data_IF_125353940969
#
_entry.id   IF_125353940969
#
_cell.length_a   1.000
_cell.length_b   1.000
_cell.length_c   1.000
_cell.angle_alpha   90.00
_cell.angle_beta   90.00
_cell.angle_gamma   90.00
#
_symmetry.space_group_name_H-M   'P 1'
#
loop_
_entity.id
_entity.type
_entity.pdbx_description
1 polymer ?
#
# COMPACT_ATOMS: atom_id res chain seq x y z
N UNK A 1 -1.84 24.61 1.11
CA UNK A 1 -1.97 23.23 1.52
C UNK A 1 -2.08 22.30 2.70
N UNK A 2 -3.38 22.01 2.75
CA UNK A 2 -4.50 21.38 3.94
C UNK A 2 -3.67 20.15 4.27
N UNK A 3 -2.80 19.87 5.67
CA UNK A 3 -1.94 18.83 6.14
C UNK A 3 -3.13 17.71 6.04
N UNK A 4 -3.18 16.75 5.40
CA UNK A 4 -3.64 15.63 5.53
C UNK A 4 -3.10 14.78 6.61
N UNK A 5 -3.82 14.42 7.85
CA UNK A 5 -3.23 13.44 8.99
C UNK A 5 -3.72 11.92 8.48
N UNK A 6 -2.81 11.18 9.91
CA UNK A 6 -3.36 9.96 9.77
C UNK A 6 -4.81 9.62 10.40
N UNK A 7 -4.79 10.69 11.43
CA UNK A 7 -6.23 10.89 12.46
C UNK A 7 -7.65 11.39 11.45
N UNK A 8 -7.27 12.46 10.78
CA UNK A 8 -8.18 13.00 9.60
C UNK A 8 -8.58 11.63 8.73
N UNK A 9 -7.53 11.34 7.95
CA UNK A 9 -7.56 9.83 7.14
C UNK A 9 -8.78 9.30 7.76
N UNK A 10 -8.15 8.48 8.78
CA UNK A 10 -8.84 7.28 9.70
C UNK A 10 -11.09 7.86 10.35
N UNK A 11 -10.33 9.07 10.63
CA UNK A 11 -12.18 9.81 10.77
C UNK A 11 -12.90 10.06 9.37
N UNK A 12 -12.25 10.05 8.21
CA UNK A 12 -13.17 9.76 6.93
C UNK A 12 -13.97 8.35 6.62
N UNK A 13 -12.48 7.40 6.97
CA UNK A 13 -12.63 6.47 6.21
C UNK A 13 -13.78 5.68 7.26
N UNK A 14 -13.39 5.97 8.81
CA UNK A 14 -15.11 5.40 9.59
C UNK A 14 -16.46 6.02 8.86
N UNK A 15 -16.50 7.28 8.77
CA UNK A 15 -17.69 7.98 8.45
C UNK A 15 -18.35 7.34 6.91
N UNK A 16 -17.54 7.29 5.93
CA UNK A 16 -17.68 7.04 4.44
C UNK A 16 -17.45 5.30 4.53
N UNK A 17 -17.53 4.43 5.89
CA UNK A 17 -17.10 2.84 5.51
C UNK A 17 -18.29 2.41 4.56
N UNK A 18 -19.58 2.70 4.73
CA UNK A 18 -20.81 1.84 3.54
C UNK A 18 -20.29 2.50 1.86
N UNK A 19 -19.24 3.30 1.71
CA UNK A 19 -19.56 3.65 0.78
C UNK A 19 -17.99 3.50 -0.22
N UNK A 20 -16.57 3.26 0.54
CA UNK A 20 -16.00 3.22 0.19
C UNK A 20 -14.86 1.92 0.20
N UNK A 21 -14.71 1.82 -1.59
CA UNK A 21 -14.37 0.71 -2.36
C UNK A 21 -13.00 0.60 -2.95
N UNK A 22 -12.95 1.77 -3.65
CA UNK A 22 -12.17 2.48 -4.54
C UNK A 22 -11.16 3.60 -3.41
N UNK A 23 -10.07 3.26 -2.87
CA UNK A 23 -9.20 4.13 -2.34
C UNK A 23 -7.93 4.61 -3.04
N UNK A 24 -7.62 6.18 -3.31
CA UNK A 24 -6.43 6.31 -3.54
C UNK A 24 -5.77 7.45 -2.71
N UNK A 25 -4.51 7.25 -2.25
CA UNK A 25 -3.38 8.07 -0.99
C UNK A 25 -2.43 8.60 -1.83
N UNK A 26 -2.60 9.64 -2.31
CA UNK A 26 -1.38 9.87 -2.87
C UNK A 26 -0.76 11.75 -2.97
N UNK A 27 0.09 12.18 -2.77
CA UNK A 27 0.57 13.00 -2.67
C UNK A 27 0.54 13.72 -1.30
N UNK A 28 0.57 12.50 -0.23
CA UNK A 28 0.12 13.26 1.00
C UNK A 28 1.72 12.97 2.08
N UNK A 29 2.21 14.28 2.00
CA UNK A 29 3.37 14.46 2.56
C UNK A 29 3.48 14.08 4.20
N UNK A 30 2.86 13.87 5.00
CA UNK A 30 2.70 13.72 6.71
C UNK A 30 1.86 12.26 6.44
N UNK A 31 1.98 11.46 5.79
CA UNK A 31 0.98 10.21 5.72
C UNK A 31 2.75 9.44 4.83
N UNK A 32 3.39 8.63 5.95
CA UNK A 32 4.10 7.42 5.24
C UNK A 32 3.05 6.52 4.61
N UNK A 33 3.65 5.66 4.34
CA UNK A 33 2.54 4.45 3.76
C UNK A 33 2.33 3.36 5.05
N UNK A 34 2.68 3.29 6.17
CA UNK A 34 1.73 2.76 7.57
C UNK A 34 1.46 3.13 7.88
N UNK A 35 1.55 4.91 8.14
CA UNK A 35 -0.13 5.43 8.80
C UNK A 35 -1.30 5.41 7.48
N UNK A 36 -0.64 5.92 6.13
CA UNK A 36 -1.98 5.28 5.64
C UNK A 36 -2.47 3.91 5.51
N UNK A 37 -1.86 2.79 6.06
CA UNK A 37 -2.18 1.86 6.25
C UNK A 37 -3.10 1.17 7.24
N UNK A 38 -2.54 2.10 8.17
CA UNK A 38 -3.31 2.22 9.73
C UNK A 38 -4.83 2.50 9.74
N UNK A 39 -4.57 4.06 9.22
CA UNK A 39 -5.38 4.81 8.81
C UNK A 39 -6.67 3.96 7.91
N UNK A 40 -6.98 2.93 7.04
CA UNK A 40 -7.43 2.27 6.16
C UNK A 40 -7.59 1.18 6.84
N UNK A 41 -7.73 0.81 7.96
CA UNK A 41 -7.73 -0.48 8.95
C UNK A 41 -9.17 -0.56 8.81
N UNK A 42 -10.14 0.20 9.59
CA UNK A 42 -11.43 0.27 9.85
C UNK A 42 -12.44 -0.11 8.44
N UNK A 43 -11.74 -0.29 7.27
CA UNK A 43 -12.58 -0.29 5.90
C UNK A 43 -11.82 -1.24 5.29
N UNK A 44 -10.65 -1.88 5.69
CA UNK A 44 -9.76 -2.82 5.06
C UNK A 44 -10.77 -4.23 4.59
N UNK A 45 -11.82 -4.26 5.14
CA UNK A 45 -12.52 -5.62 4.56
C UNK A 45 -13.26 -5.11 3.11
N UNK A 46 -13.26 -4.09 3.11
CA UNK A 46 -14.36 -3.42 2.15
C UNK A 46 -13.59 -3.13 0.93
N UNK A 47 -12.10 -2.85 1.24
CA UNK A 47 -11.35 -2.04 -0.48
C UNK A 47 -11.36 -2.89 -0.98
N UNK A 48 -11.72 -2.77 -2.40
CA UNK A 48 -11.43 -3.69 -3.22
C UNK A 48 -10.13 -2.72 -4.44
N UNK A 49 -9.95 -2.04 -4.42
CA UNK A 49 -8.83 -1.38 -5.30
C UNK A 49 -8.03 -0.40 -4.13
N UNK A 50 -6.66 -0.22 -4.02
CA UNK A 50 -5.74 0.35 -3.00
C UNK A 50 -4.97 1.00 -4.12
N UNK A 51 -4.64 2.50 -3.80
CA UNK A 51 -3.49 3.15 -4.28
C UNK A 51 -2.66 4.11 -3.27
N UNK A 52 -1.85 3.82 -2.89
CA UNK A 52 -0.54 4.39 -1.82
C UNK A 52 0.59 5.03 -2.84
N UNK A 53 0.99 5.79 -2.23
CA UNK A 53 2.41 6.61 -2.44
C UNK A 53 3.01 5.89 -1.74
N UNK A 54 4.12 5.13 -1.52
CA UNK A 54 5.19 4.15 -0.93
C UNK A 54 6.72 4.81 -0.44
N UNK A 55 5.66 5.97 0.69
CA UNK A 55 7.09 6.27 1.09
C UNK A 55 7.24 5.98 2.57
N UNK A 56 8.30 5.46 2.80
CA UNK A 56 8.80 4.51 4.04
C UNK A 56 9.30 5.41 5.45
N UNK A 57 9.01 6.89 5.39
CA UNK A 57 9.87 7.59 6.75
C UNK A 57 9.69 7.24 7.69
N UNK A 58 8.59 6.30 8.30
CA UNK A 58 8.59 5.75 9.75
C UNK A 58 8.96 4.36 10.06
N UNK A 59 9.48 3.83 9.24
CA UNK A 59 10.32 2.49 9.73
C UNK A 59 11.65 2.45 10.32
N UNK A 60 12.19 4.09 10.90
CA UNK A 60 12.97 3.98 11.59
C UNK A 60 13.10 4.72 12.98
N UNK A 61 11.29 4.78 13.26
CA UNK A 61 11.54 5.53 14.59
C UNK A 61 9.67 5.49 15.06
N UNK A 62 9.12 3.96 15.14
CA UNK A 62 7.97 4.48 15.93
C UNK A 62 8.04 3.95 17.30
N UNK A 63 8.56 4.70 18.27
CA UNK A 63 8.23 4.79 19.58
C UNK A 63 8.33 6.30 20.67
N UNK A 64 8.17 7.33 19.70
CA UNK A 64 8.09 8.92 20.40
C UNK A 64 7.60 9.50 19.48
N UNK A 65 6.51 9.59 19.03
CA UNK A 65 5.37 10.91 19.24
C UNK A 65 4.26 10.72 19.71
N UNK A 66 4.58 10.74 21.01
CA UNK A 66 3.32 11.02 21.71
C UNK A 66 2.92 12.42 22.32
N UNK A 67 2.05 13.07 22.59
CA UNK A 67 1.63 14.16 22.81
C UNK A 67 2.01 15.54 22.25
N UNK A 68 0.51 16.11 21.80
CA UNK A 68 0.51 17.45 21.83
C UNK A 68 -0.12 17.78 20.56
N UNK A 69 -1.77 17.56 20.56
CA UNK A 69 -2.98 18.78 19.04
C UNK A 69 -4.01 17.89 19.71
N UNK A 70 -4.83 18.45 20.20
CA UNK A 70 -6.40 18.61 20.75
C UNK A 70 -7.12 16.98 21.45
N UNK A 71 -7.06 16.97 22.40
CA UNK A 71 -7.81 15.69 23.07
C UNK A 71 -9.22 15.46 22.32
N UNK A 72 -9.46 14.80 21.06
CA UNK A 72 -10.24 13.69 20.77
C UNK A 72 -10.31 12.36 20.79
N UNK A 73 -11.32 12.17 21.64
CA UNK A 73 -12.04 10.94 22.57
C UNK A 73 -11.32 9.89 21.53
N UNK A 74 -10.86 9.31 21.51
CA UNK A 74 -10.81 7.63 20.50
C UNK A 74 -11.83 6.56 20.99
N UNK A 75 -12.30 6.38 22.01
CA UNK A 75 -13.38 5.51 22.49
C UNK A 75 -14.28 6.07 21.72
N UNK A 76 -15.39 7.02 21.38
CA UNK A 76 -16.02 7.32 20.47
C UNK A 76 -16.16 7.24 18.81
N UNK A 77 -15.00 6.97 18.34
CA UNK A 77 -14.78 6.35 17.22
C UNK A 77 -15.26 5.04 17.06
N UNK A 78 -14.62 4.49 18.25
CA UNK A 78 -14.67 2.74 18.02
C UNK A 78 -16.26 2.32 18.27
N UNK A 79 -16.76 3.02 18.91
CA UNK A 79 -18.43 2.88 18.78
C UNK A 79 -19.19 3.24 17.62
N UNK A 80 -18.48 4.15 16.69
CA UNK A 80 -19.24 4.63 16.01
C UNK A 80 -18.58 3.71 14.96
N UNK A 81 -17.95 2.95 14.20
CA UNK A 81 -17.69 2.38 13.37
C UNK A 81 -17.89 1.09 13.57
N UNK A 82 -18.36 0.39 15.05
CA UNK A 82 -19.32 -0.61 15.23
C UNK A 82 -20.88 -0.69 15.54
N UNK A 83 -21.39 0.40 15.24
CA UNK A 83 -22.73 0.27 15.44
C UNK A 83 -23.38 1.02 13.82
N UNK A 84 -24.57 0.10 13.17
CA UNK A 84 -25.23 0.15 11.89
C UNK A 84 -26.46 1.42 12.68
N UNK A 85 -26.09 2.77 12.50
CA UNK A 85 -27.16 3.70 12.58
C UNK A 85 -27.04 5.19 11.44
N UNK A 86 -28.12 5.29 10.97
CA UNK A 86 -28.89 6.04 9.56
C UNK A 86 -28.06 7.73 10.44
N UNK A 87 -27.98 8.30 8.98
CA UNK A 87 -26.76 9.55 9.42
C UNK A 87 -28.03 11.02 9.67
N UNK A 88 -28.47 10.82 10.58
CA UNK A 88 -29.53 11.92 11.59
C UNK A 88 -28.37 12.86 12.80
N UNK A 89 -27.39 11.75 13.34
CA UNK A 89 -27.00 12.28 14.85
C UNK A 89 -25.89 12.82 14.34
N UNK A 90 -25.23 13.25 13.44
CA UNK A 90 -24.03 14.15 12.86
C UNK A 90 -23.91 15.90 13.52
N UNK A 91 -25.60 16.36 13.53
CA UNK A 91 -25.57 17.98 13.38
C UNK A 91 -25.26 18.52 14.81
N UNK A 92 -25.38 17.50 15.79
CA UNK A 92 -25.62 18.27 17.40
C UNK A 92 -24.66 18.15 18.17
N UNK A 93 -23.23 18.46 17.44
CA UNK A 93 -21.57 18.28 18.08
C UNK A 93 -21.07 19.94 17.80
N UNK A 94 -22.24 20.80 17.03
CA UNK A 94 -21.34 22.29 16.26
C UNK A 94 -22.39 23.03 16.78
N UNK A 95 -23.50 23.20 17.80
CA UNK A 95 -24.01 23.97 18.47
C UNK A 95 -23.82 24.39 19.72
N UNK A 96 -23.60 25.38 20.07
CA UNK A 96 -24.14 26.39 21.05
C UNK A 96 -24.80 25.92 22.52
N UNK A 97 -24.51 26.75 23.90
CA UNK A 97 -25.07 26.66 24.84
C UNK A 97 -26.40 25.89 25.11
N UNK A 98 -26.52 25.60 26.59
CA UNK A 98 -27.75 25.56 27.26
C UNK A 98 -29.25 24.59 27.12
N UNK A 99 -29.35 24.12 28.47
CA UNK A 99 -30.15 23.82 29.41
C UNK A 99 -31.46 22.58 28.86
N UNK A 100 -31.51 21.71 28.82
CA UNK A 100 -32.51 20.80 29.87
C UNK A 100 -33.41 20.11 29.13
N UNK A 101 -33.14 18.90 30.52
CA UNK A 101 -34.12 17.50 30.52
C UNK A 101 -35.40 17.10 29.59
N UNK A 102 -34.80 15.66 28.79
CA UNK A 102 -35.84 14.79 28.86
C UNK A 102 -35.45 13.42 29.30
N UNK A 103 -36.42 12.43 29.71
CA UNK A 103 -36.17 11.33 29.95
C UNK A 103 -37.14 10.26 29.40
N UNK A 104 -35.83 9.03 29.70
CA UNK A 104 -36.28 7.36 29.09
C UNK A 104 -35.81 7.13 28.12
N UNK A 105 -35.49 5.73 28.55
CA UNK A 105 -36.08 4.80 28.95
C UNK A 105 -35.03 3.48 28.85
N UNK A 106 -35.00 2.58 30.16
CA UNK A 106 -33.93 2.27 30.34
C UNK A 106 -34.28 0.64 29.68
N UNK A 107 -33.18 0.04 28.65
CA UNK A 107 -33.37 -1.34 27.98
C UNK A 107 -32.50 -1.89 28.94
N UNK A 108 -33.05 -2.62 30.01
CA UNK A 108 -32.26 -3.66 30.43
C UNK A 108 -32.28 -4.59 29.75
N UNK A 109 -31.08 -5.49 29.90
CA UNK A 109 -30.45 -6.46 28.92
C UNK A 109 -29.53 -7.63 30.80
N UNK A 110 -30.08 -8.54 31.17
CA UNK A 110 -29.99 -9.08 31.74
C UNK A 110 -28.86 -9.68 32.04
N UNK A 111 -27.24 -9.40 33.04
CA UNK A 111 -26.44 -10.46 33.46
C UNK A 111 -26.98 -11.66 34.23
N UNK A 112 -27.17 -12.53 33.25
CA UNK A 112 -26.80 -14.27 33.75
C UNK A 112 -25.79 -14.54 33.44
N UNK A 113 -24.59 -14.27 34.47
CA UNK A 113 -23.37 -15.39 34.41
C UNK A 113 -24.23 -16.59 34.24
N UNK A 114 -23.22 -17.30 33.33
CA UNK A 114 -23.55 -18.68 33.41
C UNK A 114 -21.57 -18.79 33.12
N UNK A 115 -21.44 -19.36 34.35
CA UNK A 115 -19.49 -19.64 34.47
C UNK A 115 -19.14 -21.37 33.67
N UNK A 116 -18.47 -21.19 32.80
CA UNK A 116 -17.83 -22.06 32.42
C UNK A 116 -16.94 -22.18 31.10
N UNK A 117 -15.99 -21.08 32.01
CA UNK A 117 -14.50 -20.89 31.78
C UNK A 117 -13.81 -22.13 31.06
N UNK A 118 -14.31 -22.82 30.15
CA UNK A 118 -13.17 -24.07 29.18
C UNK A 118 -12.22 -23.00 28.62
N UNK A 119 -10.72 -23.05 28.75
CA UNK A 119 -9.76 -22.75 28.57
C UNK A 119 -9.58 -22.70 27.24
N UNK A 120 -10.00 -22.01 26.13
CA UNK A 120 -9.26 -21.88 25.04
C UNK A 120 -8.44 -20.53 25.08
N UNK A 121 -6.89 -20.93 25.03
CA UNK A 121 -6.38 -19.68 23.92
C UNK A 121 -6.28 -19.56 22.92
N UNK A 122 -7.32 -18.92 22.67
CA UNK A 122 -7.93 -18.36 21.21
C UNK A 122 -7.84 -16.87 21.49
N UNK A 123 -6.38 -16.73 20.91
CA UNK A 123 -6.10 -14.67 20.65
C UNK A 123 -7.04 -14.71 19.53
N UNK A 124 -7.99 -13.39 19.87
CA UNK A 124 -9.17 -12.94 18.81
C UNK A 124 -8.42 -11.91 18.09
N UNK A 125 -7.42 -12.49 17.34
CA UNK A 125 -7.16 -11.76 16.38
C UNK A 125 -8.13 -12.10 14.56
N UNK A 126 -8.74 -10.41 15.29
CA UNK A 126 -10.03 -9.72 14.47
C UNK A 126 -8.80 -9.83 13.41
N UNK A 127 -9.34 -9.95 12.12
CA UNK A 127 -8.17 -10.47 10.87
C UNK A 127 -7.52 -9.58 10.45
N UNK A 128 -6.19 -8.84 10.33
CA UNK A 128 -5.34 -8.28 10.01
C UNK A 128 -5.39 -8.63 8.32
N UNK A 129 -6.45 -8.85 8.04
CA UNK A 129 -6.49 -9.48 6.50
C UNK A 129 -7.38 -8.30 5.26
N UNK A 130 -6.88 -8.03 4.05
CA UNK A 130 -7.43 -7.60 3.22
C UNK A 130 -8.26 -8.70 1.81
N UNK A 131 -9.73 -8.93 3.02
CA UNK A 131 -10.12 -9.97 2.20
C UNK A 131 -10.83 -9.86 1.42
N UNK A 132 -11.06 -8.27 0.37
CA UNK A 132 -11.70 -7.73 -0.95
C UNK A 132 -10.85 -7.42 -2.04
N UNK A 133 -9.75 -6.87 -1.39
CA UNK A 133 -8.73 -6.33 -2.11
C UNK A 133 -8.20 -6.89 -3.50
N UNK A 134 -8.18 -6.59 -4.49
CA UNK A 134 -8.07 -7.40 -6.16
C UNK A 134 -7.36 -6.85 -6.50
N UNK A 135 -7.16 -5.09 -6.10
CA UNK A 135 -6.26 -4.49 -6.90
C UNK A 135 -5.62 -3.45 -6.33
N UNK A 136 -4.05 -3.63 -6.52
CA UNK A 136 -3.19 -2.76 -5.60
C UNK A 136 -2.20 -2.08 -6.42
N UNK A 137 -2.07 -0.43 -6.50
CA UNK A 137 -0.99 0.30 -7.26
C UNK A 137 -0.08 0.84 -6.04
N UNK A 138 0.71 1.12 -6.31
CA UNK A 138 2.17 1.45 -5.36
C UNK A 138 2.74 2.80 -6.23
N UNK A 139 3.15 3.37 -5.99
CA UNK A 139 4.26 4.72 -6.66
C UNK A 139 5.20 4.75 -5.49
N UNK A 140 6.52 4.12 -6.33
CA UNK A 140 8.03 3.96 -5.36
C UNK A 140 9.02 4.72 -5.98
N UNK A 141 9.86 5.62 -4.97
CA UNK A 141 10.67 6.54 -5.33
C UNK A 141 11.97 5.75 -5.80
N UNK A 142 12.82 6.08 -6.75
CA UNK A 142 13.85 5.56 -7.09
C UNK A 142 14.73 5.16 -5.71
N UNK A 143 14.85 4.43 -5.69
CA UNK A 143 16.11 3.91 -4.22
C UNK A 143 15.32 3.25 -3.22
N UNK A 144 14.11 3.55 -3.30
CA UNK A 144 13.47 2.91 -2.72
C UNK A 144 12.96 1.22 -2.70
N UNK A 145 13.33 0.51 -1.56
CA UNK A 145 12.33 -1.10 -1.23
C UNK A 145 11.25 -1.03 -1.40
N UNK A 146 10.57 -2.38 -2.25
CA UNK A 146 9.73 -2.69 -2.07
C UNK A 146 9.27 -3.51 -0.63
N UNK A 147 10.29 -3.97 -0.40
CA UNK A 147 10.25 -5.08 1.28
C UNK A 147 10.14 -4.48 1.83
N UNK A 148 9.52 -3.43 2.61
CA UNK A 148 8.79 -2.58 3.72
C UNK A 148 7.00 -2.83 3.75
N UNK A 149 6.69 -3.37 2.41
CA UNK A 149 5.34 -3.51 2.11
C UNK A 149 4.86 -4.27 2.97
N UNK A 150 4.94 -5.49 3.22
CA UNK A 150 4.23 -6.75 4.30
C UNK A 150 4.25 -6.05 5.61
N UNK A 151 5.09 -5.78 6.16
CA UNK A 151 5.36 -5.46 7.92
C UNK A 151 4.85 -4.24 7.91
N UNK A 152 4.30 -3.17 6.72
CA UNK A 152 3.41 -1.84 6.91
C UNK A 152 2.10 -2.19 6.99
N UNK A 153 1.56 -3.62 6.76
CA UNK A 153 0.30 -3.80 6.65
C UNK A 153 -0.52 -4.69 5.37
N UNK A 154 0.29 -4.81 4.95
CA UNK A 154 -0.03 -5.74 3.65
C UNK A 154 0.44 -7.01 3.55
N UNK A 155 0.33 -7.79 4.88
CA UNK A 155 0.72 -9.27 4.91
C UNK A 155 -0.43 -10.06 3.93
N UNK A 156 -1.26 -9.97 4.44
CA UNK A 156 -2.49 -11.27 4.21
C UNK A 156 -3.41 -10.35 3.05
N UNK A 157 -3.43 -10.52 1.97
CA UNK A 157 -4.09 -10.51 0.98
C UNK A 157 -4.73 -11.29 0.03
N UNK A 158 -5.63 -12.37 0.34
CA UNK A 158 -6.03 -13.35 0.23
C UNK A 158 -6.37 -13.57 -1.81
N UNK A 159 -7.30 -12.37 -1.72
CA UNK A 159 -7.43 -11.98 -3.14
C UNK A 159 -7.32 -11.20 -4.22
N UNK A 160 -6.03 -10.94 -4.03
CA UNK A 160 -5.31 -9.43 -4.60
C UNK A 160 -4.71 -10.76 -5.87
N UNK A 161 -5.61 -9.91 -7.32
CA UNK A 161 -5.36 -10.64 -8.28
C UNK A 161 -4.46 -9.58 -9.27
N UNK A 162 -4.11 -8.49 -9.17
CA UNK A 162 -3.43 -7.76 -9.80
C UNK A 162 -2.68 -6.29 -9.44
N UNK A 163 -1.15 -6.34 -9.27
CA UNK A 163 -0.62 -5.22 -8.76
C UNK A 163 0.15 -3.97 -9.86
N UNK A 164 0.17 -3.06 -9.33
CA UNK A 164 0.90 -2.03 -10.02
C UNK A 164 1.65 -1.80 -9.32
N UNK A 165 3.14 -1.69 -9.61
CA UNK A 165 4.36 -0.84 -9.49
C UNK A 165 4.45 -0.09 -10.19
N UNK A 166 4.88 1.28 -9.95
CA UNK A 166 5.42 2.73 -10.60
C UNK A 166 6.47 3.37 -9.91
N UNK A 167 7.69 2.90 -10.53
CA UNK A 167 8.80 3.82 -9.81
C UNK A 167 9.31 5.07 -10.37
N UNK A 168 9.21 6.30 -9.80
CA UNK A 168 9.81 7.40 -10.27
C UNK A 168 10.74 8.28 -9.54
N UNK A 169 11.92 8.72 -10.79
CA UNK A 169 12.82 9.68 -10.20
C UNK A 169 13.79 9.58 -11.02
N UNK A 170 14.94 10.41 -11.10
CA UNK A 170 16.23 10.01 -11.57
C UNK A 170 16.68 9.23 -10.84
N UNK A 171 17.72 8.02 -11.63
CA UNK A 171 18.94 7.02 -11.46
C UNK A 171 20.24 7.68 -11.06
N UNK A 172 20.13 8.71 -12.27
CA UNK A 172 21.35 9.12 -12.41
C UNK A 172 22.24 9.93 -10.87
N UNK A 173 23.06 9.61 -11.03
CA UNK A 173 23.74 10.19 -9.43
C UNK A 173 23.27 9.57 -8.53
N UNK A 174 22.48 8.24 -8.17
CA UNK A 174 21.78 7.48 -7.06
C UNK A 174 23.09 6.74 -6.92
N UNK A 175 22.99 6.68 -5.68
CA UNK A 175 24.34 5.33 -5.36
C UNK A 175 23.78 4.38 -5.71
N UNK A 176 24.71 3.13 -6.10
CA UNK A 176 24.46 1.58 -6.16
C UNK A 176 23.26 1.42 -5.27
N UNK A 177 22.85 1.08 -5.12
CA UNK A 177 21.75 0.48 -4.26
C UNK A 177 22.93 -0.92 -2.96
N UNK A 178 22.34 -0.80 -1.61
CA UNK A 178 23.11 -1.52 -0.74
C UNK A 178 22.86 -3.23 -1.32
N UNK A 179 21.38 -3.02 -1.13
CA UNK A 179 20.59 -4.59 -1.54
C UNK A 179 20.72 -4.75 -2.81
N UNK A 180 20.63 -6.21 -3.55
CA UNK A 180 21.27 -6.81 -4.54
C UNK A 180 19.68 -7.32 -5.14
N UNK A 181 19.00 -6.28 -4.69
CA UNK A 181 17.45 -6.60 -5.06
C UNK A 181 15.53 -5.55 -5.02
N UNK A 182 14.97 -5.08 -5.84
CA UNK A 182 13.84 -4.34 -5.75
C UNK A 182 13.24 -4.92 -4.25
N UNK A 183 12.95 -6.62 -4.06
CA UNK A 183 12.38 -7.00 -3.15
C UNK A 183 10.75 -7.76 -3.69
N UNK A 184 10.99 -7.75 -5.51
CA UNK A 184 9.73 -8.60 -5.56
C UNK A 184 9.32 -9.38 -5.76
N UNK A 185 10.05 -10.61 -5.23
CA UNK A 185 10.04 -11.56 -4.13
C UNK A 185 9.09 -11.76 -3.21
N UNK A 186 8.79 -10.85 -2.63
CA UNK A 186 8.15 -10.64 -1.38
C UNK A 186 6.68 -10.63 -1.73
N UNK A 187 5.94 -10.76 -3.23
CA UNK A 187 4.95 -10.42 -3.79
C UNK A 187 4.53 -11.95 -3.52
N UNK A 188 5.43 -13.13 -3.51
CA UNK A 188 5.11 -14.41 -3.61
C UNK A 188 3.99 -15.11 -2.43
N UNK A 189 4.11 -14.32 -1.54
CA UNK A 189 3.19 -14.47 -0.32
C UNK A 189 1.72 -14.59 -0.88
N UNK A 190 1.08 -13.69 -1.98
CA UNK A 190 0.47 -13.48 -2.93
C UNK A 190 -0.51 -14.14 -3.37
N UNK A 191 -2.04 -15.38 -2.88
CA UNK A 191 -1.70 -16.66 -3.84
C UNK A 191 -2.46 -16.91 -4.78
N UNK A 192 -2.93 -15.60 -5.51
CA UNK A 192 -4.14 -15.45 -6.65
C UNK A 192 -3.25 -14.24 -7.22
N UNK A 193 -1.77 -13.78 -7.11
CA UNK A 193 -1.71 -12.51 -7.82
C UNK A 193 -1.21 -13.24 -9.41
N UNK A 194 -2.02 -12.90 -10.44
CA UNK A 194 -1.95 -13.26 -12.10
C UNK A 194 -1.22 -11.94 -12.59
N UNK A 195 -1.85 -11.07 -12.34
CA UNK A 195 -1.41 -10.12 -13.32
C UNK A 195 -0.31 -8.88 -12.75
N UNK A 196 0.55 -8.37 -12.83
CA UNK A 196 1.58 -7.60 -12.96
C UNK A 196 1.37 -6.51 -13.89
N UNK A 197 1.73 -5.38 -13.31
CA UNK A 197 2.21 -3.47 -14.08
C UNK A 197 3.50 -3.37 -13.64
N UNK A 198 4.61 -3.70 -14.16
CA UNK A 198 5.81 -2.77 -13.87
C UNK A 198 6.19 -1.52 -14.74
N UNK A 199 5.47 -0.53 -14.36
CA UNK A 199 5.88 0.93 -14.85
C UNK A 199 7.08 1.65 -14.19
N UNK A 200 8.66 1.76 -15.31
CA UNK A 200 9.58 2.33 -14.98
C UNK A 200 9.50 3.28 -15.89
N UNK A 201 8.78 3.61 -16.61
CA UNK A 201 8.60 4.32 -17.84
C UNK A 201 8.93 6.23 -17.62
N UNK A 202 9.04 6.46 -16.26
CA UNK A 202 9.30 7.98 -15.40
C UNK A 202 10.22 7.60 -15.15
N UNK A 203 11.14 6.90 -14.84
CA UNK A 203 12.80 6.35 -14.57
C UNK A 203 13.89 6.62 -15.29
N UNK A 204 14.81 7.61 -14.94
CA UNK A 204 15.54 8.08 -15.76
C UNK A 204 16.86 7.51 -15.63
N UNK A 205 17.50 7.25 -16.66
CA UNK A 205 18.92 6.26 -16.24
C UNK A 205 19.74 6.94 -17.58
N UNK A 206 21.40 6.34 -17.38
CA UNK A 206 22.24 6.75 -18.42
C UNK A 206 22.43 5.33 -19.35
N UNK A 207 22.24 4.90 -20.25
CA UNK A 207 22.32 3.85 -21.74
C UNK A 207 23.95 4.34 -21.64
N UNK A 208 25.05 3.49 -21.27
CA UNK A 208 26.11 2.70 -21.87
C UNK A 208 27.09 4.35 -21.51
N UNK A 209 26.65 5.12 -21.21
CA UNK A 209 27.84 6.35 -21.05
C UNK A 209 27.40 6.61 -19.69
N UNK A 210 27.53 5.73 -18.56
CA UNK A 210 27.51 5.94 -17.18
C UNK A 210 28.84 6.60 -16.49
N UNK A 211 29.03 7.32 -15.45
CA UNK A 211 30.25 7.74 -15.15
C UNK A 211 30.82 6.78 -14.08
N UNK A 212 31.86 6.99 -13.88
CA UNK A 212 32.45 5.51 -13.48
C UNK A 212 31.84 6.04 -11.39
N UNK A 213 31.84 4.52 -10.89
CA UNK A 213 31.19 4.33 -10.11
C UNK A 213 28.95 4.71 -9.93
N UNK A 214 28.67 5.17 -11.05
CA UNK A 214 27.52 4.90 -11.08
C UNK A 214 26.63 3.61 -12.18
N UNK A 215 25.53 3.35 -12.03
CA UNK A 215 24.54 2.30 -12.59
C UNK A 215 24.33 2.94 -13.84
N UNK A 216 24.42 2.09 -15.18
CA UNK A 216 23.75 1.93 -16.39
C UNK A 216 22.20 1.19 -15.79
N UNK A 217 21.17 1.81 -16.80
CA UNK A 217 20.02 0.79 -16.80
C UNK A 217 19.87 -0.15 -16.83
N UNK A 218 20.81 -0.85 -17.29
CA UNK A 218 20.57 -2.30 -17.71
C UNK A 218 21.08 -2.77 -16.38
N UNK A 219 22.21 -2.62 -15.20
CA UNK A 219 21.41 -2.59 -13.99
C UNK A 219 20.69 -2.53 -13.32
N UNK A 220 20.38 -1.25 -13.64
CA UNK A 220 18.98 -0.73 -12.69
C UNK A 220 17.55 -1.59 -13.03
N UNK A 221 17.45 -1.96 -14.44
CA UNK A 221 16.63 -3.38 -15.02
C UNK A 221 16.81 -4.77 -14.38
N UNK A 222 18.00 -4.83 -14.02
CA UNK A 222 18.80 -6.16 -13.46
C UNK A 222 18.18 -5.65 -11.98
N UNK A 223 18.33 -4.76 -11.36
CA UNK A 223 18.08 -4.74 -9.87
C UNK A 223 16.81 -4.96 -9.46
N UNK A 224 15.53 -4.20 -10.53
CA UNK A 224 13.99 -3.95 -10.14
C UNK A 224 13.80 -5.59 -10.24
N UNK A 225 14.26 -6.31 -11.33
CA UNK A 225 13.57 -7.47 -11.84
C UNK A 225 13.70 -8.41 -11.47
N UNK A 226 14.78 -8.68 -10.16
CA UNK A 226 15.23 -9.42 -9.88
C UNK A 226 14.39 -9.87 -8.41
N UNK A 227 14.14 -11.96 -8.68
CA UNK A 227 12.87 -12.29 -8.33
C UNK A 227 11.92 -12.01 -9.08
N UNK A 228 11.44 -11.66 -9.91
CA UNK A 228 10.45 -11.90 -10.73
C UNK A 228 10.13 -13.36 -11.21
N UNK A 229 11.14 -14.03 -11.24
CA UNK A 229 10.71 -15.69 -11.47
C UNK A 229 10.04 -16.68 -10.33
N UNK A 230 9.99 -15.68 -8.94
CA UNK A 230 9.22 -16.44 -8.05
C UNK A 230 8.28 -16.38 -7.98
N UNK A 231 7.79 -15.37 -8.60
CA UNK A 231 5.96 -15.22 -9.01
C UNK A 231 5.49 -15.71 -10.12
N UNK A 232 4.06 -16.43 -9.82
CA UNK A 232 3.05 -17.28 -11.22
C UNK A 232 2.14 -16.31 -11.34
N UNK A 233 3.15 -15.29 -12.50
CA UNK A 233 2.10 -14.39 -13.30
C UNK A 233 1.57 -15.06 -14.50
N UNK A 234 0.48 -14.94 -14.91
CA UNK A 234 -0.38 -15.45 -16.25
C UNK A 234 -0.04 -13.72 -17.09
N UNK A 235 0.10 -12.71 -16.39
CA UNK A 235 -0.09 -11.57 -17.68
C UNK A 235 1.08 -10.54 -16.70
N UNK A 236 1.91 -9.85 -17.61
CA UNK A 236 3.08 -8.47 -17.14
C UNK A 236 3.26 -8.00 -18.45
N UNK A 237 2.60 -6.67 -17.57
CA UNK A 237 2.95 -4.87 -18.63
C UNK A 237 4.33 -4.61 -18.25
N UNK A 238 5.24 -4.31 -18.89
CA UNK A 238 6.19 -3.86 -18.17
C UNK A 238 6.94 -2.73 -19.18
N UNK A 239 6.84 -1.58 -18.66
CA UNK A 239 7.40 0.02 -19.52
C UNK A 239 9.11 0.04 -18.74
N UNK A 240 10.26 -0.61 -19.78
CA UNK A 240 11.59 -0.10 -19.25
C UNK A 240 11.36 1.73 -19.12
N UNK A 241 13.08 1.60 -17.91
CA UNK A 241 13.50 2.59 -17.88
C UNK A 241 13.99 3.63 -19.15
N UNK A 242 14.14 4.95 -18.91
CA UNK A 242 14.18 5.52 -20.14
C UNK A 242 15.80 6.62 -19.83
N UNK A 243 16.71 6.56 -20.72
CA UNK A 243 17.35 7.51 -21.29
C UNK A 243 17.24 8.47 -22.19
N UNK A 244 16.63 9.95 -21.81
CA UNK A 244 16.30 11.02 -22.42
C UNK A 244 17.36 11.53 -23.38
N UNK A 245 18.96 11.10 -23.52
CA UNK A 245 19.61 11.93 -24.24
C UNK A 245 19.70 11.09 -25.58
N UNK A 246 18.88 9.61 -25.72
CA UNK A 246 18.87 8.61 -26.61
C UNK A 246 17.48 8.32 -26.94
N UNK A 247 16.93 9.11 -26.18
CA UNK A 247 15.24 8.87 -26.55
C UNK A 247 14.84 7.54 -26.79
N UNK A 248 15.59 6.31 -26.27
CA UNK A 248 15.30 5.22 -26.34
C UNK A 248 14.55 4.63 -24.91
N UNK A 249 13.46 3.55 -25.25
CA UNK A 249 13.45 2.70 -24.27
C UNK A 249 13.36 1.11 -24.84
N UNK A 250 14.80 0.54 -23.97
CA UNK A 250 14.65 -0.82 -24.80
C UNK A 250 14.55 -1.84 -23.43
N UNK A 251 14.19 -2.53 -23.36
CA UNK A 251 14.41 -3.61 -22.77
C UNK A 251 15.78 -4.48 -22.98
N UNK A 252 16.87 -4.39 -21.84
CA UNK A 252 17.76 -4.75 -22.12
C UNK A 252 17.95 -6.41 -21.82
N UNK A 253 19.36 -7.37 -22.14
CA UNK A 253 19.88 -8.17 -22.07
C UNK A 253 19.27 -8.77 -20.60
N UNK A 254 19.73 -7.82 -19.47
CA UNK A 254 19.63 -9.02 -18.20
C UNK A 254 18.06 -8.75 -18.27
N UNK A 255 17.24 -7.89 -18.01
CA UNK A 255 15.32 -8.09 -18.28
C UNK A 255 14.98 -9.07 -18.32
N UNK A 256 15.44 -9.12 -20.20
CA UNK A 256 14.92 -10.07 -20.87
C UNK A 256 15.37 -11.85 -20.20
N UNK A 257 16.72 -11.84 -19.86
CA UNK A 257 16.65 -13.50 -19.13
C UNK A 257 15.96 -13.38 -17.80
N UNK A 258 15.77 -12.48 -17.42
CA UNK A 258 15.16 -12.52 -15.73
C UNK A 258 13.37 -12.92 -15.95
N UNK A 259 12.89 -12.21 -17.19
CA UNK A 259 11.76 -12.69 -17.69
C UNK A 259 11.83 -13.24 -18.43
N UNK A 260 12.43 -14.40 -18.82
CA UNK A 260 12.46 -15.53 -19.57
C UNK A 260 12.25 -16.78 -18.83
N UNK A 261 12.58 -16.82 -17.17
CA UNK A 261 12.24 -17.15 -16.20
C UNK A 261 10.99 -17.51 -15.82
N UNK A 262 10.17 -16.43 -16.04
CA UNK A 262 8.59 -16.53 -16.06
C UNK A 262 8.23 -17.37 -16.77
N UNK A 263 8.08 -19.20 -16.03
CA UNK A 263 7.38 -20.04 -16.67
C UNK A 263 5.78 -19.76 -17.14
N UNK A 264 5.36 -19.71 -16.30
CA UNK A 264 3.76 -19.46 -16.09
C UNK A 264 3.04 -18.35 -16.80
N UNK A 265 4.07 -17.23 -17.24
CA UNK A 265 3.73 -16.23 -18.06
C UNK A 265 2.88 -16.74 -19.82
N UNK A 266 1.67 -16.11 -20.02
CA UNK A 266 1.04 -15.92 -20.87
C UNK A 266 0.89 -15.30 -21.76
N UNK A 267 1.24 -13.99 -21.49
CA UNK A 267 0.90 -12.37 -22.08
C UNK A 267 2.13 -11.86 -21.96
N UNK A 268 3.34 -11.59 -22.74
CA UNK A 268 4.01 -10.13 -22.12
C UNK A 268 3.84 -9.19 -23.03
N UNK A 269 3.59 -8.14 -22.13
CA UNK A 269 3.79 -6.53 -23.31
C UNK A 269 4.58 -5.85 -22.53
N UNK A 270 5.70 -5.55 -23.75
CA UNK A 270 6.59 -4.53 -23.48
C UNK A 270 6.28 -3.20 -24.28
N UNK A 271 6.18 -2.22 -22.95
CA UNK A 271 5.76 -0.73 -23.56
C UNK A 271 7.51 -0.25 -24.11
N UNK A 272 8.57 -0.60 -25.15
CA UNK A 272 9.25 -0.26 -25.71
C UNK A 272 9.41 -1.41 -26.56
N UNK A 273 11.17 -0.79 -27.06
CA UNK A 273 11.49 -1.85 -28.26
C UNK A 273 12.57 -2.58 -26.99
N UNK A 274 12.86 -3.81 -28.02
CA UNK A 274 14.21 -4.49 -27.88
C UNK A 274 14.44 -5.39 -28.65
N UNK A 275 15.84 -5.11 -28.59
CA UNK A 275 17.26 -5.50 -29.70
C UNK A 275 16.64 -6.82 -29.86
N UNK A 276 17.55 -7.15 -30.93
CA UNK A 276 17.72 -9.13 -30.96
C UNK A 276 19.12 -9.14 -30.66
N UNK A 277 18.98 -10.49 -29.37
CA UNK A 277 19.83 -10.98 -28.82
C UNK A 277 20.13 -12.18 -28.72
#
# INVERSE_FOLDING_TARGET
LQLVTEKGLRTMTCLLRRTLIDVKVSCCVNLDTAATLRALEPIRDRIERLHVDCVWNGLRESDNLGRGFLNFDLNALDELCSSDVDGADFMDYFGGEDMSKRKRQRCRYGLEADDSFVQSNGNGYYGKSWDRLRYLSLWIRVGDLLTPLPVAGSEDCPNLEEIRIKVEGDCRGQPKPSESEFGLSILACYPQLSKMQLDFGDTKGYVLTAPSGQMDLSLWERFFLNGISSLSLNELHYWPPQDEDVNQRSLSLPAAGLLQECYTLRKLFIHGTAHEH
#
